data_IF_660147214450
#
_entry.id   IF_660147214450
#
_cell.length_a   1.000
_cell.length_b   1.000
_cell.length_c   1.000
_cell.angle_alpha   90.00
_cell.angle_beta   90.00
_cell.angle_gamma   90.00
#
_symmetry.space_group_name_H-M   'P 1'
#
loop_
_entity.id
_entity.type
_entity.pdbx_description
1 polymer ?
#
# COMPACT_ATOMS: atom_id res chain seq x y z
N UNK A 1 33.97 -25.20 -7.51
CA UNK A 1 32.82 -24.15 -7.41
C UNK A 1 31.90 -24.86 -8.18
N UNK A 2 32.01 -25.55 -9.61
CA UNK A 2 30.92 -25.53 -10.54
C UNK A 2 30.60 -27.01 -9.69
N UNK A 3 31.57 -27.75 -9.01
CA UNK A 3 31.45 -28.99 -8.42
C UNK A 3 30.19 -29.13 -6.67
N UNK A 4 30.09 -27.62 -6.42
CA UNK A 4 28.52 -27.54 -5.34
C UNK A 4 27.49 -27.02 -6.07
N UNK A 5 27.34 -26.67 -7.73
CA UNK A 5 26.34 -26.61 -8.11
C UNK A 5 25.07 -27.56 -8.33
N UNK A 6 25.25 -28.75 -8.23
CA UNK A 6 24.39 -30.26 -8.12
C UNK A 6 23.61 -29.83 -6.78
N UNK A 7 24.04 -29.97 -5.53
CA UNK A 7 23.89 -29.61 -4.06
C UNK A 7 23.03 -28.54 -4.09
N UNK A 8 23.31 -27.62 -4.41
CA UNK A 8 22.74 -26.59 -4.58
C UNK A 8 20.91 -26.30 -5.58
N UNK A 9 21.65 -27.50 -6.40
CA UNK A 9 19.95 -27.13 -7.76
C UNK A 9 18.65 -28.29 -6.57
N UNK A 10 18.88 -28.36 -5.91
CA UNK A 10 17.58 -28.85 -5.17
C UNK A 10 17.15 -27.81 -4.18
N UNK A 11 17.63 -26.90 -3.50
CA UNK A 11 17.78 -26.37 -2.89
C UNK A 11 16.80 -24.81 -3.56
N UNK A 12 17.53 -24.59 -4.64
CA UNK A 12 17.07 -23.82 -5.49
C UNK A 12 15.68 -24.40 -6.53
N UNK A 13 15.12 -25.73 -6.58
CA UNK A 13 14.25 -26.18 -6.87
C UNK A 13 12.75 -25.83 -5.64
N UNK A 14 13.28 -26.19 -4.99
CA UNK A 14 12.38 -26.13 -3.61
C UNK A 14 12.02 -24.37 -3.05
N UNK A 15 13.44 -23.46 -3.35
CA UNK A 15 12.93 -21.95 -3.66
C UNK A 15 12.19 -21.48 -4.76
N UNK A 16 12.04 -22.21 -6.05
CA UNK A 16 11.25 -21.98 -7.07
C UNK A 16 10.04 -22.20 -6.62
N UNK A 17 9.56 -23.43 -6.01
CA UNK A 17 7.98 -24.06 -5.34
C UNK A 17 7.82 -23.16 -4.71
N UNK A 18 8.35 -22.76 -3.83
CA UNK A 18 7.74 -21.86 -2.32
C UNK A 18 7.63 -20.22 -3.40
N UNK A 19 8.35 -19.61 -4.36
CA UNK A 19 8.32 -18.75 -4.97
C UNK A 19 6.74 -18.74 -5.41
N UNK A 20 6.73 -19.76 -6.32
CA UNK A 20 5.26 -19.82 -6.94
C UNK A 20 4.33 -20.16 -6.05
N UNK A 21 4.39 -20.73 -5.05
CA UNK A 21 2.85 -20.99 -4.35
C UNK A 21 3.08 -19.81 -3.52
N UNK A 22 3.79 -19.06 -2.95
CA UNK A 22 3.19 -17.84 -2.12
C UNK A 22 2.67 -16.57 -3.16
N UNK A 23 3.31 -16.73 -4.14
CA UNK A 23 3.23 -15.89 -5.09
C UNK A 23 1.98 -15.54 -5.86
N UNK A 24 1.76 -16.57 -6.41
CA UNK A 24 0.46 -17.02 -6.87
C UNK A 24 -0.86 -16.42 -6.32
N UNK A 25 -0.94 -17.56 -4.06
CA UNK A 25 -1.68 -17.09 -3.59
C UNK A 25 -1.43 -14.99 -3.27
N UNK A 26 -0.77 -14.47 -3.01
CA UNK A 26 -0.45 -13.52 -3.17
C UNK A 26 -1.20 -12.54 -4.21
N UNK A 27 -0.96 -12.63 -5.21
CA UNK A 27 -1.56 -11.86 -6.66
C UNK A 27 -3.22 -12.32 -6.55
N UNK A 28 -3.79 -13.69 -5.99
CA UNK A 28 -4.93 -13.72 -6.29
C UNK A 28 -5.58 -13.28 -4.79
N UNK A 29 -5.05 -12.94 -3.82
CA UNK A 29 -5.78 -12.05 -2.78
C UNK A 29 -5.05 -10.28 -2.69
N UNK A 30 -4.16 -10.07 -3.12
CA UNK A 30 -3.63 -8.56 -3.08
C UNK A 30 -3.75 -7.74 -4.20
N UNK A 31 -3.56 -8.60 -5.67
CA UNK A 31 -3.69 -7.47 -6.93
C UNK A 31 -4.40 -6.16 -6.32
N UNK A 32 -3.95 -5.50 -6.95
CA UNK A 32 -4.14 -3.85 -7.00
C UNK A 32 -4.74 -3.32 -5.57
N UNK A 33 -4.48 -3.82 -4.55
CA UNK A 33 -4.75 -3.34 -3.24
C UNK A 33 -3.75 -2.09 -2.73
N UNK A 34 -3.15 -2.40 -2.55
CA UNK A 34 -1.89 -1.22 -2.22
C UNK A 34 -1.95 -0.32 -3.30
N UNK A 35 -2.97 -0.21 -4.27
CA UNK A 35 -2.74 1.06 -5.12
C UNK A 35 -3.81 1.92 -4.25
N UNK A 36 -4.56 1.69 -3.27
CA UNK A 36 -5.71 2.02 -2.73
C UNK A 36 -5.56 3.62 -1.97
N UNK A 37 -6.21 4.66 -2.14
CA UNK A 37 -5.72 5.82 -1.55
C UNK A 37 -7.04 6.49 -1.40
N UNK A 38 -7.49 7.43 -0.43
CA UNK A 38 -8.17 8.22 0.03
C UNK A 38 -8.50 9.58 -0.87
N UNK A 39 -9.14 9.24 -1.99
CA UNK A 39 -9.73 10.40 -2.51
C UNK A 39 -10.58 11.65 -2.21
N UNK A 40 -10.53 12.77 -2.67
CA UNK A 40 -11.78 13.84 -2.12
C UNK A 40 -12.89 13.26 -3.31
N UNK A 41 -14.38 13.40 -2.81
CA UNK A 41 -15.49 13.12 -3.37
C UNK A 41 -15.61 14.19 -4.94
N UNK A 42 -16.06 13.97 -6.06
CA UNK A 42 -15.48 14.38 -7.29
C UNK A 42 -16.49 15.74 -7.27
N UNK A 43 -17.60 16.00 -6.32
CA UNK A 43 -18.51 17.02 -6.12
C UNK A 43 -17.67 17.95 -5.85
N UNK A 44 -16.92 18.01 -4.89
CA UNK A 44 -16.27 18.66 -3.90
C UNK A 44 -14.99 19.66 -5.11
N UNK A 45 -14.46 19.03 -5.84
CA UNK A 45 -12.98 19.43 -6.59
C UNK A 45 -14.02 20.24 -7.67
N UNK A 46 -14.77 19.55 -7.91
CA UNK A 46 -15.58 20.87 -8.91
C UNK A 46 -16.15 22.24 -8.34
N UNK A 47 -16.73 21.76 -7.19
CA UNK A 47 -17.33 22.86 -6.45
C UNK A 47 -16.44 23.93 -5.80
N UNK A 48 -15.20 23.47 -5.53
CA UNK A 48 -14.52 24.88 -4.92
C UNK A 48 -13.21 24.75 -5.71
N UNK A 49 -12.67 24.60 -7.32
CA UNK A 49 -11.91 24.58 -7.86
C UNK A 49 -10.68 24.44 -7.08
N UNK A 50 -10.66 23.78 -5.93
CA UNK A 50 -9.08 23.86 -5.21
C UNK A 50 -8.24 23.10 -5.82
N UNK A 51 -6.85 23.81 -5.41
CA UNK A 51 -5.56 23.67 -5.90
C UNK A 51 -4.86 22.14 -5.09
N UNK A 52 -5.87 21.29 -4.28
CA UNK A 52 -5.35 20.75 -3.72
C UNK A 52 -5.43 19.31 -4.21
N UNK A 53 -3.94 18.10 -3.58
CA UNK A 53 -4.10 16.92 -4.23
C UNK A 53 -5.60 16.13 -4.06
N UNK A 54 -5.53 15.51 -5.24
CA UNK A 54 -6.51 14.65 -5.43
C UNK A 54 -6.66 13.45 -4.11
N UNK A 55 -6.02 13.13 -3.71
CA UNK A 55 -5.79 12.25 -2.75
C UNK A 55 -5.21 12.96 -1.44
N UNK A 56 -5.58 11.81 -0.23
CA UNK A 56 -4.78 12.47 0.87
C UNK A 56 -2.91 11.92 1.18
N UNK A 57 -2.36 12.78 0.98
CA UNK A 57 -0.77 12.77 1.28
C UNK A 57 -0.51 12.78 2.96
N UNK A 58 0.18 11.87 3.75
CA UNK A 58 0.80 12.36 5.07
C UNK A 58 1.89 13.19 4.67
N UNK A 59 2.45 13.75 5.56
CA UNK A 59 3.64 14.50 6.03
C UNK A 59 5.18 13.68 5.79
N UNK A 60 5.00 12.35 5.95
CA UNK A 60 6.48 11.81 5.53
C UNK A 60 6.50 11.28 3.81
N UNK A 61 5.14 11.17 3.11
CA UNK A 61 5.09 11.24 2.10
C UNK A 61 5.10 10.11 1.19
N UNK A 62 5.82 9.58 0.44
CA UNK A 62 6.05 8.21 -0.67
C UNK A 62 6.21 7.04 0.05
N UNK A 63 7.10 7.53 1.43
CA UNK A 63 7.92 6.37 2.17
C UNK A 63 6.61 5.76 3.14
N UNK A 64 5.74 6.30 3.09
CA UNK A 64 4.58 5.63 4.34
C UNK A 64 3.11 6.27 3.76
N UNK A 65 2.83 5.70 2.60
CA UNK A 65 1.70 6.04 2.17
C UNK A 65 0.60 5.71 2.76
N UNK A 66 -0.55 5.87 3.02
CA UNK A 66 -2.03 5.89 3.69
C UNK A 66 -2.70 4.99 2.76
N UNK A 67 -2.72 3.54 2.98
CA UNK A 67 -3.62 2.91 2.25
C UNK A 67 -4.51 2.28 2.91
N UNK A 68 -5.87 2.41 2.41
CA UNK A 68 -7.15 2.28 2.64
C UNK A 68 -7.77 1.31 2.13
N UNK A 69 -8.43 0.49 2.90
CA UNK A 69 -9.26 -0.79 2.63
C UNK A 69 -10.82 -0.78 2.10
N UNK A 70 -10.90 -0.79 1.25
CA UNK A 70 -12.48 -0.41 0.58
C UNK A 70 -13.39 -1.29 1.52
N UNK A 71 -14.35 -0.63 1.11
CA UNK A 71 -15.99 -1.44 2.09
C UNK A 71 -16.29 -3.09 1.52
N UNK A 72 -15.49 -3.59 0.42
CA UNK A 72 -15.54 -5.54 0.52
C UNK A 72 -14.45 -6.10 1.40
N UNK A 73 -13.53 -5.19 1.49
CA UNK A 73 -12.74 -5.52 2.38
C UNK A 73 -12.99 -5.59 3.62
N UNK A 74 -11.99 -6.24 4.65
CA UNK A 74 -11.63 -5.88 6.37
C UNK A 74 -10.79 -5.81 6.96
N UNK A 75 -9.62 -4.86 5.62
CA UNK A 75 -8.59 -4.42 6.37
C UNK A 75 -8.36 -3.43 7.81
N UNK A 76 -7.92 -3.26 7.86
CA UNK A 76 -7.63 -2.34 9.30
C UNK A 76 -7.77 -0.78 9.21
N UNK A 77 -7.06 -0.20 8.36
CA UNK A 77 -7.68 1.13 7.82
C UNK A 77 -8.44 1.49 6.96
N UNK A 78 -9.36 2.56 6.86
CA UNK A 78 -10.61 3.35 6.29
C UNK A 78 -10.47 4.95 6.00
N UNK A 79 -10.73 5.25 5.02
CA UNK A 79 -10.47 6.86 5.06
C UNK A 79 -11.34 7.77 6.07
N UNK A 80 -11.86 7.10 7.11
CA UNK A 80 -12.37 7.45 8.41
C UNK A 80 -11.24 7.71 9.20
N UNK A 81 -10.54 7.09 9.48
CA UNK A 81 -9.12 7.13 10.15
C UNK A 81 -7.93 8.42 9.51
N UNK A 82 -8.15 8.92 8.82
CA UNK A 82 -7.26 9.94 8.18
C UNK A 82 -7.66 10.96 9.18
N UNK A 83 -6.22 11.52 10.10
CA UNK A 83 -6.12 12.23 10.71
C UNK A 83 -6.19 13.30 10.78
N UNK A 84 -6.92 14.03 11.70
CA UNK A 84 -7.25 15.51 11.10
C UNK A 84 -6.10 16.39 10.81
N UNK A 85 -6.41 17.39 9.68
CA UNK A 85 -5.18 18.64 9.39
C UNK A 85 -5.13 19.21 10.59
N UNK A 86 -3.61 18.63 10.84
CA UNK A 86 -2.97 20.04 11.97
C UNK A 86 -2.60 21.25 10.96
N UNK A 87 -2.63 22.54 12.04
CA UNK A 87 -2.08 23.69 11.43
C UNK A 87 -0.89 23.77 12.82
N UNK A 88 0.32 23.99 11.65
CA UNK A 88 0.97 24.34 13.35
C UNK A 88 1.21 22.66 14.55
N UNK A 89 0.87 21.89 14.07
CA UNK A 89 0.99 21.11 14.42
C UNK A 89 -0.22 20.43 16.06
N UNK A 90 -0.58 21.38 16.11
CA UNK A 90 -1.90 21.29 17.27
C UNK A 90 -3.40 20.95 15.88
N UNK A 91 -4.19 19.95 17.06
CA UNK A 91 -5.91 19.36 16.30
C UNK A 91 -6.23 21.03 16.12
N UNK A 92 -7.21 20.25 14.60
CA UNK A 92 -8.05 21.71 14.58
C UNK A 92 -9.15 21.38 15.13
N UNK A 93 -9.04 21.86 16.30
CA UNK A 93 -10.14 21.99 17.14
C UNK A 93 -10.61 23.16 17.87
N UNK A 94 -9.93 24.35 17.34
CA UNK A 94 -11.05 26.06 17.24
C UNK A 94 -10.30 26.92 15.94
N UNK A 95 -11.52 26.87 15.39
CA UNK A 95 -10.83 27.81 14.45
C UNK A 95 -10.68 27.45 12.88
N UNK A 96 -10.12 26.26 12.51
CA UNK A 96 -9.75 25.97 10.94
C UNK A 96 -10.49 24.48 10.81
N UNK A 97 -10.51 24.51 9.44
CA UNK A 97 -11.41 23.63 8.71
C UNK A 97 -10.45 22.68 8.31
N UNK A 98 -11.17 21.41 9.21
CA UNK A 98 -10.36 19.86 8.54
C UNK A 98 -10.74 19.31 7.56
N UNK A 99 -9.88 19.70 6.35
CA UNK A 99 -10.07 19.24 4.88
C UNK A 99 -9.85 17.86 5.02
N UNK A 100 -9.24 17.43 5.72
CA UNK A 100 -8.82 15.94 5.45
C UNK A 100 -9.77 14.87 5.75
N UNK A 101 -10.72 15.61 6.33
CA UNK A 101 -12.09 14.90 6.53
C UNK A 101 -13.09 14.76 5.28
N UNK A 102 -12.52 15.20 4.29
CA UNK A 102 -13.70 15.20 2.77
C UNK A 102 -12.72 13.80 1.86
N UNK A 103 -11.83 13.39 2.48
CA UNK A 103 -10.86 12.37 2.10
C UNK A 103 -11.62 10.43 1.99
N UNK A 104 -12.83 10.64 1.47
CA UNK A 104 -13.20 9.56 1.86
C UNK A 104 -13.95 8.68 1.28
N UNK A 105 -13.33 8.58 0.02
CA UNK A 105 -13.25 7.86 -0.92
C UNK A 105 -12.37 6.80 -1.27
N UNK A 106 -12.62 5.47 -0.80
CA UNK A 106 -11.36 4.35 -1.03
C UNK A 106 -11.21 3.62 -2.46
N UNK A 107 -10.22 4.57 -3.19
CA UNK A 107 -9.93 3.79 -4.62
C UNK A 107 -8.78 3.72 -4.96
N UNK A 108 -8.35 3.09 -6.10
CA UNK A 108 -7.22 2.58 -6.13
C UNK A 108 -6.29 3.71 -7.30
N UNK A 109 -5.19 3.93 -6.61
CA UNK A 109 -4.55 5.12 -7.33
C UNK A 109 -3.50 4.85 -8.27
N UNK A 110 -2.23 5.81 -8.88
CA UNK A 110 -2.10 5.60 -9.86
C UNK A 110 -0.91 4.67 -9.55
N UNK A 111 0.14 4.88 -8.36
CA UNK A 111 1.11 4.40 -7.85
C UNK A 111 1.12 3.03 -6.79
N UNK A 112 1.75 2.25 -6.87
CA UNK A 112 2.43 1.27 -5.43
C UNK A 112 3.18 2.01 -4.32
N UNK A 113 3.42 2.01 -3.25
CA UNK A 113 4.40 1.65 -2.47
C UNK A 113 5.51 2.24 -2.94
N UNK A 114 6.31 2.83 -2.13
CA UNK A 114 8.02 2.58 -2.79
C UNK A 114 8.54 2.78 -4.21
N UNK A 115 7.56 3.74 -5.03
CA UNK A 115 7.68 4.23 -6.21
C UNK A 115 7.09 2.89 -7.41
N UNK A 116 6.71 1.99 -6.74
CA UNK A 116 6.21 1.02 -7.49
C UNK A 116 6.79 -0.72 -7.51
N UNK A 117 7.83 -0.40 -6.17
CA UNK A 117 8.67 -1.26 -6.40
C UNK A 117 7.72 -2.38 -5.69
N UNK A 118 7.09 -1.75 -4.35
CA UNK A 118 6.36 -3.10 -3.92
C UNK A 118 4.67 -3.13 -4.06
N UNK A 119 4.21 -4.43 -4.61
CA UNK A 119 3.05 -4.65 -4.91
C UNK A 119 2.99 -6.45 -5.61
N UNK A 120 1.82 -6.62 -5.30
CA UNK A 120 0.91 -8.22 -5.85
C UNK A 120 0.27 -8.02 -7.24
N UNK A 121 0.65 -7.02 -7.60
CA UNK A 121 -0.60 -7.25 -9.66
C UNK A 121 0.14 -7.79 -10.49
N UNK A 122 1.50 -8.30 -10.23
CA UNK A 122 2.15 -9.56 -11.07
C UNK A 122 2.81 -10.47 -10.45
N UNK A 123 2.90 -11.36 -11.00
CA UNK A 123 3.80 -12.60 -10.66
C UNK A 123 4.91 -11.76 -9.89
N UNK A 124 5.90 -11.39 -11.15
CA UNK A 124 6.89 -11.16 -10.78
C UNK A 124 7.17 -9.48 -9.82
N UNK A 125 6.37 -9.01 -9.85
CA UNK A 125 6.45 -8.30 -8.75
C UNK A 125 6.46 -8.78 -7.42
N UNK A 126 5.49 -9.98 -7.00
CA UNK A 126 4.91 -10.92 -6.02
C UNK A 126 6.51 -11.25 -5.79
N UNK A 127 7.41 -11.95 -6.46
CA UNK A 127 8.52 -12.40 -6.14
C UNK A 127 9.63 -11.81 -5.51
N UNK A 128 9.80 -10.56 -5.98
CA UNK A 128 10.08 -9.50 -5.66
C UNK A 128 9.80 -8.59 -3.76
N UNK A 129 8.68 -8.99 -3.58
CA UNK A 129 8.11 -8.78 -2.36
C UNK A 129 8.34 -10.02 -1.50
N UNK A 130 7.86 -11.41 -1.93
CA UNK A 130 8.45 -12.09 -0.81
C UNK A 130 10.12 -12.37 -1.15
N UNK A 131 10.84 -12.19 -1.79
CA UNK A 131 12.29 -12.35 -2.07
C UNK A 131 12.79 -11.21 -0.68
N UNK A 132 12.00 -9.96 -0.67
CA UNK A 132 12.25 -8.94 0.31
C UNK A 132 11.67 -9.13 1.93
N UNK A 133 11.00 -10.16 2.20
CA UNK A 133 9.69 -11.12 3.07
C UNK A 133 11.03 -11.58 3.86
N UNK A 134 11.69 -13.03 2.79
CA UNK A 134 12.77 -14.10 3.54
C UNK A 134 13.97 -13.54 3.75
N UNK A 135 14.65 -12.02 2.87
CA UNK A 135 15.76 -11.66 3.25
C UNK A 135 15.47 -10.84 4.81
N UNK A 136 14.24 -10.76 5.14
CA UNK A 136 13.86 -9.98 6.62
C UNK A 136 14.10 -8.54 6.42
N UNK A 137 13.82 -8.18 5.12
CA UNK A 137 14.46 -6.89 5.82
C UNK A 137 13.07 -5.71 4.71
N UNK A 138 12.86 -4.65 5.74
CA UNK A 138 11.71 -4.35 5.30
C UNK A 138 10.05 -5.13 5.00
N UNK A 139 10.20 -6.28 5.50
CA UNK A 139 9.13 -7.26 5.55
C UNK A 139 7.76 -6.43 5.94
N UNK A 140 7.70 -5.98 7.70
CA UNK A 140 7.44 -5.38 8.81
C UNK A 140 6.39 -4.18 7.38
N UNK A 141 6.66 -3.39 6.87
CA UNK A 141 6.34 -2.27 6.09
C UNK A 141 5.31 -3.62 5.24
N UNK A 142 5.56 -4.20 4.38
CA UNK A 142 5.17 -5.23 3.62
C UNK A 142 3.80 -5.41 4.09
N UNK A 143 3.69 -6.63 5.42
CA UNK A 143 3.05 -6.89 6.11
C UNK A 143 1.75 -5.79 6.63
N UNK A 144 2.14 -5.14 7.52
CA UNK A 144 1.12 -3.96 7.52
C UNK A 144 0.29 -3.06 6.06
N UNK A 145 1.25 -2.74 5.13
CA UNK A 145 0.42 -2.64 3.58
C UNK A 145 -0.56 -3.07 3.86
N UNK A 146 -0.70 -4.67 3.58
CA UNK A 146 -1.44 -5.65 3.38
C UNK A 146 -2.85 -5.97 4.10
N UNK A 147 -2.21 -5.95 5.96
CA UNK A 147 -3.54 -5.80 7.08
C UNK A 147 -4.12 -4.57 6.90
N UNK A 148 -3.23 -3.82 6.12
CA UNK A 148 -4.16 -1.94 6.36
C UNK A 148 -5.15 -2.12 5.06
N UNK A 149 -5.12 -2.76 3.74
CA UNK A 149 -6.04 -3.06 2.61
C UNK A 149 -6.80 -3.93 2.87
N UNK A 150 -6.63 -5.17 3.22
CA UNK A 150 -7.22 -6.77 3.17
C UNK A 150 -8.08 -6.96 4.76
#
# INVERSE_FOLDING_TARGET
LLDTLPMLGNVLLLCFFVFFIFGIVGVQLWAGLLRNRCFLGEDIRTMYNLSMSPYYQPEEGEESPFICSAPRENGMLRCRSVPPSAEGGADCSDGCVNWNRYYNVCQAGELNPHKGAVNFDNIGYAWIAIFQVITLEGWVDIMYYVMDAH
#
